data_IF_270926070721
#
_entry.id   IF_270926070721
#
_cell.length_a   1.000
_cell.length_b   1.000
_cell.length_c   1.000
_cell.angle_alpha   90.00
_cell.angle_beta   90.00
_cell.angle_gamma   90.00
#
_symmetry.space_group_name_H-M   'P 1'
#
loop_
_entity.id
_entity.type
_entity.pdbx_description
1 polymer ?
#
# COMPACT_ATOMS: atom_id res chain seq x y z
N UNK A 1 -5.71 -27.75 -5.04
CA UNK A 1 -5.93 -25.98 -4.60
C UNK A 1 -4.15 -25.87 -5.07
N UNK A 2 -3.42 -25.43 -6.42
CA UNK A 2 -2.46 -24.69 -6.10
C UNK A 2 -2.20 -23.79 -5.30
N UNK A 3 -1.12 -24.06 -4.35
CA UNK A 3 -0.86 -22.25 -3.55
C UNK A 3 -0.71 -21.36 -4.62
N UNK A 4 -1.40 -20.20 -4.42
CA UNK A 4 -1.78 -18.96 -4.99
C UNK A 4 -0.19 -18.21 -5.24
N UNK A 5 0.54 -18.21 -6.04
CA UNK A 5 1.89 -17.52 -6.22
C UNK A 5 2.03 -16.16 -5.42
N UNK A 6 2.74 -16.13 -4.58
CA UNK A 6 2.96 -14.79 -3.78
C UNK A 6 4.52 -14.32 -4.21
N UNK A 7 4.93 -12.69 -3.95
CA UNK A 7 5.88 -11.69 -4.09
C UNK A 7 5.93 -11.14 -3.09
N UNK A 8 7.21 -11.07 -2.20
CA UNK A 8 7.18 -10.01 -1.06
C UNK A 8 7.67 -8.09 -1.49
N UNK A 9 7.24 -7.48 -0.81
CA UNK A 9 6.71 -6.64 -1.34
C UNK A 9 7.14 -5.41 -0.32
N UNK A 10 7.81 -4.17 -0.37
CA UNK A 10 8.80 -3.43 0.89
C UNK A 10 8.41 -1.50 0.31
N UNK A 11 8.53 -0.88 0.87
CA UNK A 11 8.96 0.35 0.55
C UNK A 11 10.48 0.58 1.63
N UNK A 12 11.57 0.15 0.64
CA UNK A 12 12.78 0.24 1.52
C UNK A 12 13.41 0.84 2.94
N UNK A 13 13.18 0.83 3.95
CA UNK A 13 13.60 1.74 5.19
C UNK A 13 12.50 2.34 6.04
N UNK A 14 11.09 2.55 4.93
CA UNK A 14 10.30 3.01 5.10
C UNK A 14 9.06 2.06 6.22
N UNK A 15 8.60 0.66 5.01
CA UNK A 15 7.49 0.22 5.62
C UNK A 15 8.17 -1.28 5.71
N UNK A 16 7.27 -2.42 6.62
CA UNK A 16 7.53 -3.59 6.49
C UNK A 16 7.46 -4.15 5.18
N UNK A 17 7.96 -5.66 5.22
CA UNK A 17 7.76 -6.64 4.64
C UNK A 17 6.44 -7.38 3.99
N UNK A 18 5.69 -7.00 2.88
CA UNK A 18 4.02 -7.63 2.66
C UNK A 18 4.27 -8.77 1.85
N UNK A 19 4.54 -10.08 2.20
CA UNK A 19 3.69 -10.94 1.19
C UNK A 19 2.45 -11.02 0.53
N UNK A 20 2.65 -10.32 -0.79
CA UNK A 20 0.99 -10.27 -1.75
C UNK A 20 0.90 -11.38 -2.36
N UNK A 21 -0.58 -11.36 -2.78
CA UNK A 21 -0.46 -12.16 -4.50
C UNK A 21 0.35 -11.85 -5.54
N UNK A 22 1.38 -12.37 -6.62
CA UNK A 22 1.87 -11.91 -7.29
C UNK A 22 1.32 -11.61 -8.56
N UNK A 23 1.86 -10.78 -9.38
CA UNK A 23 1.83 -10.15 -10.39
C UNK A 23 2.77 -9.48 -11.23
N UNK A 24 2.62 -9.21 -12.58
CA UNK A 24 3.39 -8.35 -13.37
C UNK A 24 2.74 -6.96 -13.76
N UNK A 25 2.19 -6.37 -12.90
CA UNK A 25 2.72 -4.98 -12.89
C UNK A 25 2.97 -3.72 -12.81
N UNK A 26 3.48 -2.97 -13.06
CA UNK A 26 4.74 -2.63 -13.08
C UNK A 26 5.07 -0.70 -12.98
N UNK A 27 4.78 0.18 -12.37
CA UNK A 27 4.68 1.52 -12.33
C UNK A 27 6.34 1.85 -12.14
N UNK A 28 7.02 2.78 -13.14
CA UNK A 28 8.30 3.21 -13.16
C UNK A 28 9.47 1.80 -12.96
N UNK A 29 9.01 0.51 -13.23
CA UNK A 29 9.98 -0.52 -12.69
C UNK A 29 9.92 -0.82 -11.03
N UNK A 30 8.66 -0.23 -10.44
CA UNK A 30 8.36 -0.53 -9.35
C UNK A 30 6.98 -1.27 -9.39
N UNK A 31 7.01 -2.70 -8.22
CA UNK A 31 5.52 -3.20 -7.98
C UNK A 31 4.32 -2.56 -7.87
N UNK A 32 3.61 -3.12 -8.84
CA UNK A 32 1.93 -2.65 -8.11
C UNK A 32 1.41 -3.26 -7.52
N UNK A 33 1.93 -3.56 -5.91
CA UNK A 33 0.93 -4.84 -4.92
C UNK A 33 -0.41 -4.59 -4.49
N UNK A 34 -1.21 -5.82 -4.76
CA UNK A 34 -2.64 -5.27 -4.23
C UNK A 34 -2.38 -6.01 -2.76
N UNK A 35 -3.08 -5.18 -1.74
CA UNK A 35 -2.93 -5.69 -0.52
C UNK A 35 -4.46 -6.33 0.02
N UNK A 36 -4.79 -7.33 1.10
CA UNK A 36 -5.63 -7.34 2.03
C UNK A 36 -6.07 -6.25 2.73
N UNK A 37 -7.36 -6.42 3.21
CA UNK A 37 -7.93 -5.23 4.02
C UNK A 37 -6.54 -5.43 5.72
N UNK A 38 -6.35 -6.54 5.77
CA UNK A 38 -5.71 -6.75 7.16
C UNK A 38 -4.39 -6.05 7.30
N UNK A 39 -4.04 -6.56 5.89
CA UNK A 39 -2.10 -5.50 5.31
C UNK A 39 -2.83 -3.89 5.00
N UNK A 40 -4.18 -3.81 4.60
CA UNK A 40 -4.16 -2.27 4.64
C UNK A 40 -3.55 -1.30 6.01
N UNK A 41 -4.74 -2.43 6.97
CA UNK A 41 -4.86 -1.96 8.16
C UNK A 41 -3.33 -1.69 9.08
N UNK A 42 -2.72 -2.54 9.07
CA UNK A 42 -1.32 -2.82 8.96
C UNK A 42 -0.23 -1.78 8.70
N UNK A 43 -0.75 -1.48 7.32
CA UNK A 43 0.30 -0.35 6.20
C UNK A 43 -0.23 1.21 6.99
N UNK A 44 -1.36 0.98 7.25
CA UNK A 44 -2.24 2.26 7.96
C UNK A 44 -1.61 2.86 9.53
N UNK A 45 -1.29 1.80 10.03
CA UNK A 45 -0.67 2.00 11.55
C UNK A 45 0.78 2.14 10.90
N UNK A 46 2.00 1.71 10.45
CA UNK A 46 3.22 2.23 10.00
C UNK A 46 2.78 3.82 9.39
N UNK A 47 1.80 4.08 8.64
CA UNK A 47 2.22 5.55 7.90
C UNK A 47 1.90 6.38 8.91
N UNK A 48 0.84 6.05 9.79
CA UNK A 48 0.34 7.23 11.05
C UNK A 48 1.40 7.12 12.21
N UNK A 49 2.59 6.17 12.04
CA UNK A 49 3.33 5.94 13.01
C UNK A 49 4.40 7.12 12.82
N UNK A 50 4.45 6.96 11.10
CA UNK A 50 5.74 7.62 10.30
C UNK A 50 5.05 8.92 10.22
N UNK A 51 4.06 9.52 9.85
CA UNK A 51 3.67 10.59 10.47
C UNK A 51 3.69 11.80 11.40
N UNK A 52 3.41 10.80 12.27
CA UNK A 52 4.32 11.15 13.96
C UNK A 52 5.41 12.01 13.90
N UNK A 53 6.60 11.53 12.70
CA UNK A 53 8.07 12.45 13.15
C UNK A 53 8.83 12.68 11.72
N UNK A 54 7.44 12.58 10.75
CA UNK A 54 7.99 13.66 9.25
C UNK A 54 6.58 15.09 9.64
N UNK A 55 6.87 15.72 8.11
CA UNK A 55 5.86 16.51 8.45
C UNK A 55 5.07 16.20 7.67
N UNK A 56 3.62 16.88 7.89
CA UNK A 56 2.53 16.09 6.95
C UNK A 56 2.39 16.53 5.48
N UNK A 57 3.15 17.32 4.76
CA UNK A 57 3.27 17.47 3.50
C UNK A 57 4.75 15.95 2.66
N UNK A 58 5.15 15.63 3.79
CA UNK A 58 6.13 14.58 3.57
C UNK A 58 5.44 13.42 3.01
N UNK A 59 4.38 13.15 3.72
CA UNK A 59 4.24 11.71 4.13
C UNK A 59 2.27 11.25 3.33
N UNK A 60 2.06 10.01 2.42
CA UNK A 60 0.45 9.55 2.20
C UNK A 60 0.16 9.09 3.74
N UNK A 61 -0.79 9.51 4.28
CA UNK A 61 -1.73 8.52 5.42
C UNK A 61 -2.72 7.31 4.63
N UNK A 62 -3.33 6.58 5.38
CA UNK A 62 -4.39 6.20 5.30
C UNK A 62 -4.94 6.04 6.31
N UNK A 63 -6.27 6.18 5.95
CA UNK A 63 -7.46 6.34 6.94
C UNK A 63 -8.75 4.99 6.24
N UNK A 64 -9.43 4.22 7.21
CA UNK A 64 -10.16 3.32 7.12
C UNK A 64 -11.28 3.55 7.66
N UNK A 65 -12.68 3.83 7.01
CA UNK A 65 -13.86 4.03 7.31
C UNK A 65 -14.34 2.93 8.25
N UNK A 66 -15.53 3.16 8.88
CA UNK A 66 -16.28 2.34 9.42
C UNK A 66 -17.16 1.23 8.58
N UNK A 67 -17.08 1.90 7.87
CA UNK A 67 -17.73 1.17 6.47
C UNK A 67 -16.63 0.08 5.30
N UNK A 68 -15.35 0.50 5.75
CA UNK A 68 -14.21 -0.31 5.06
C UNK A 68 -14.01 0.26 3.96
N UNK A 69 -14.59 1.79 3.64
CA UNK A 69 -13.61 1.98 3.06
C UNK A 69 -12.30 2.93 3.26
N UNK A 70 -11.30 2.60 2.00
CA UNK A 70 -10.10 2.60 2.56
C UNK A 70 -9.81 4.38 1.66
N UNK A 71 -9.30 5.37 2.25
CA UNK A 71 -8.73 6.59 1.56
C UNK A 71 -7.05 6.99 1.78
N UNK A 72 -6.40 6.96 0.80
CA UNK A 72 -5.49 7.74 0.95
C UNK A 72 -5.36 9.05 0.94
N UNK A 73 -4.98 9.97 1.40
CA UNK A 73 -4.92 11.11 1.58
C UNK A 73 -2.68 11.84 1.52
N UNK A 74 -2.80 12.31 0.02
CA UNK A 74 -1.51 12.98 0.17
C UNK A 74 -1.18 14.11 0.60
N UNK A 75 0.01 13.41 1.42
CA UNK A 75 -0.01 15.23 1.94
C UNK A 75 0.76 16.35 1.17
N UNK A 76 1.91 15.67 0.04
CA UNK A 76 2.49 16.41 -0.83
C UNK A 76 1.41 17.21 -1.62
N UNK A 77 0.45 16.69 -2.39
CA UNK A 77 -1.33 17.12 -2.90
C UNK A 77 -1.92 17.76 -2.45
N UNK A 78 -2.15 17.59 -1.18
CA UNK A 78 -3.17 17.73 -0.03
C UNK A 78 -4.41 16.91 -0.87
N UNK A 79 -4.55 16.20 -1.08
CA UNK A 79 -5.83 15.38 -2.21
C UNK A 79 -6.21 13.62 -1.57
N UNK A 80 -7.35 13.77 -1.58
CA UNK A 80 -7.53 12.33 -1.02
C UNK A 80 -8.32 11.09 -1.93
N UNK A 81 -7.93 10.25 -2.12
CA UNK A 81 -8.03 9.29 -2.99
C UNK A 81 -8.89 8.06 -1.90
N UNK A 82 -9.66 7.42 -2.56
CA UNK A 82 -10.78 6.47 -2.46
C UNK A 82 -10.09 4.82 -3.41
N UNK A 83 -9.56 4.29 -2.66
CA UNK A 83 -9.29 3.02 -2.78
C UNK A 83 -10.17 1.78 -2.55
N UNK A 84 -10.96 1.46 -3.76
CA UNK A 84 -11.70 0.47 -4.15
C UNK A 84 -10.91 -0.57 -4.13
N UNK A 85 -11.30 -1.88 -3.42
CA UNK A 85 -10.98 -3.08 -3.62
C UNK A 85 -11.12 -3.80 -5.42
N UNK A 86 -10.12 -4.99 -5.72
CA UNK A 86 -10.53 -5.29 -6.74
C UNK A 86 -11.43 -6.46 -6.61
N UNK A 87 -11.62 -7.52 -7.99
CA UNK A 87 -12.56 -8.54 -7.68
C UNK A 87 -12.46 -9.60 -6.73
N UNK A 88 -10.94 -9.31 -6.32
CA UNK A 88 -10.61 -10.49 -5.30
C UNK A 88 -10.01 -9.90 -4.22
N UNK A 89 -10.73 -8.92 -3.70
CA UNK A 89 -10.85 -8.06 -2.67
C UNK A 89 -9.42 -7.41 -2.53
N UNK A 90 -8.49 -6.81 -3.27
CA UNK A 90 -7.01 -6.95 -3.39
C UNK A 90 -7.25 -4.85 -3.41
N UNK A 91 -6.31 -4.40 -2.03
CA UNK A 91 -6.37 -2.84 -2.00
C UNK A 91 -5.02 -2.52 -2.93
N UNK A 92 -4.96 -2.01 -3.80
CA UNK A 92 -3.84 -0.82 -4.85
C UNK A 92 -3.59 0.21 -4.37
N UNK A 93 -3.20 -0.14 -3.02
CA UNK A 93 -2.51 0.94 -2.20
C UNK A 93 -1.18 1.68 -2.32
N UNK A 94 -1.05 2.81 -3.28
CA UNK A 94 0.04 3.55 -3.64
C UNK A 94 0.39 2.51 -4.96
N UNK A 95 -0.66 2.25 -5.26
CA UNK A 95 -0.14 1.07 -6.79
C UNK A 95 0.58 2.25 -7.66
N UNK A 96 0.33 3.44 -8.29
CA UNK A 96 1.15 4.20 -9.40
C UNK A 96 1.35 5.43 -8.99
N UNK A 97 1.67 5.33 -7.62
CA UNK A 97 2.16 6.80 -6.71
C UNK A 97 3.63 6.13 -6.02
N UNK A 98 3.40 5.26 -5.12
CA UNK A 98 4.53 4.74 -4.19
C UNK A 98 5.26 4.00 -5.13
N UNK A 99 7.08 3.87 -4.91
CA UNK A 99 7.85 2.73 -5.17
C UNK A 99 7.74 1.35 -4.22
N UNK A 100 6.84 0.88 -4.94
CA UNK A 100 7.36 -0.30 -4.10
C UNK A 100 8.08 -1.50 -4.32
N UNK A 101 9.09 -2.19 -3.80
CA UNK A 101 9.95 -3.15 -4.27
C UNK A 101 9.58 -4.03 -4.70
N UNK A 102 10.19 -4.91 -4.77
CA UNK A 102 10.05 -6.51 -4.51
C UNK A 102 11.03 -7.10 -3.48
N UNK A 103 11.02 -7.54 -2.72
CA UNK A 103 11.83 -8.17 -1.59
C UNK A 103 12.90 -9.60 -2.80
N UNK A 104 13.58 -9.61 -2.78
CA UNK A 104 14.56 -11.22 -3.24
C UNK A 104 13.75 -11.71 -4.55
N UNK A 105 14.83 -11.55 -5.25
CA UNK A 105 15.31 -12.76 -6.33
C UNK A 105 15.59 -13.57 -5.97
#
# INVERSE_FOLDING_TARGET
>A
MTAARTMRVTISGVYSEYEVPANDDRWNGFAVPGFTLDQVRQLAAETDALGATVDADEIDTITIGDDGIVSVHSGHWNCTTIVVPDPDGLYYVGGYEWAWEIVGN
#
